data_IF_791083961643
#
_entry.id   IF_791083961643
#
_cell.length_a   1.000
_cell.length_b   1.000
_cell.length_c   1.000
_cell.angle_alpha   90.00
_cell.angle_beta   90.00
_cell.angle_gamma   90.00
#
_symmetry.space_group_name_H-M   'P 1'
#
loop_
_entity.id
_entity.type
_entity.pdbx_description
1 polymer ?
#
# COMPACT_ATOMS: atom_id res chain seq x y z
N UNK A 1 5.25 13.33 -24.28
CA UNK A 1 4.28 13.88 -23.51
C UNK A 1 3.46 11.96 -23.62
N UNK A 2 3.20 11.52 -24.88
CA UNK A 2 2.20 10.12 -24.02
C UNK A 2 3.43 9.23 -23.73
N UNK A 3 4.33 8.99 -24.39
CA UNK A 3 5.05 7.98 -23.68
C UNK A 3 5.70 8.25 -22.08
N UNK A 4 5.45 9.35 -21.53
CA UNK A 4 6.18 9.81 -20.25
C UNK A 4 4.62 9.58 -19.18
N UNK A 5 3.40 9.99 -19.71
CA UNK A 5 2.31 9.40 -19.43
C UNK A 5 1.89 7.88 -19.39
N UNK A 6 2.57 7.25 -20.07
CA UNK A 6 2.45 5.55 -20.28
C UNK A 6 3.37 5.13 -19.16
N UNK A 7 4.54 5.08 -19.26
CA UNK A 7 5.70 4.92 -18.41
C UNK A 7 5.32 5.54 -16.58
N UNK A 8 4.95 6.42 -16.35
CA UNK A 8 4.33 6.82 -14.71
C UNK A 8 2.99 5.76 -14.77
N UNK A 9 1.80 5.46 -15.44
CA UNK A 9 1.28 4.63 -15.19
C UNK A 9 1.62 3.24 -15.48
N UNK A 10 2.23 3.03 -15.99
CA UNK A 10 3.08 1.49 -16.22
C UNK A 10 3.78 1.43 -14.99
N UNK A 11 4.47 2.13 -14.51
CA UNK A 11 4.66 2.48 -13.00
C UNK A 11 4.43 2.33 -11.67
N UNK A 12 3.27 2.89 -12.03
CA UNK A 12 2.35 2.84 -10.55
C UNK A 12 1.47 1.33 -10.49
N UNK A 13 1.11 1.03 -11.76
CA UNK A 13 0.83 0.07 -12.07
C UNK A 13 1.21 -1.25 -11.28
N UNK A 14 2.69 -1.76 -11.54
CA UNK A 14 3.17 -2.29 -11.60
C UNK A 14 4.06 -2.44 -10.47
N UNK A 15 4.36 -1.08 -9.60
CA UNK A 15 5.15 -0.40 -8.26
C UNK A 15 3.46 -1.24 -7.09
N UNK A 16 2.63 -0.72 -7.55
CA UNK A 16 1.37 -0.85 -6.69
C UNK A 16 1.05 -2.80 -6.46
N UNK A 17 1.12 -3.07 -7.79
CA UNK A 17 1.32 -5.19 -7.69
C UNK A 17 1.65 -5.06 -7.00
N UNK A 18 3.29 -4.89 -6.98
CA UNK A 18 4.57 -5.44 -6.30
C UNK A 18 4.40 -5.40 -4.75
N UNK A 19 3.95 -3.74 -4.57
CA UNK A 19 3.59 -3.46 -2.86
C UNK A 19 2.87 -4.17 -2.30
N UNK A 20 1.63 -4.11 -2.99
CA UNK A 20 0.63 -4.96 -2.61
C UNK A 20 0.77 -6.64 -2.32
N UNK A 21 1.06 -7.12 -3.12
CA UNK A 21 1.07 -8.41 -3.24
C UNK A 21 1.98 -8.86 -2.23
N UNK A 22 3.28 -8.50 -2.36
CA UNK A 22 4.77 -9.43 -1.80
C UNK A 22 5.25 -8.81 -0.70
N UNK A 23 4.51 -7.40 -0.54
CA UNK A 23 5.12 -6.44 0.80
C UNK A 23 3.81 -6.09 1.77
N UNK A 24 3.20 -5.50 1.54
CA UNK A 24 1.58 -4.85 2.28
C UNK A 24 0.51 -5.98 2.77
N UNK A 25 0.48 -6.47 1.73
CA UNK A 25 -0.42 -7.52 2.65
C UNK A 25 0.47 -8.94 3.16
N UNK A 26 1.39 -9.68 3.03
CA UNK A 26 2.55 -10.55 3.69
C UNK A 26 2.40 -10.10 5.21
N UNK A 27 2.37 -8.70 5.13
CA UNK A 27 3.11 -7.75 6.63
C UNK A 27 2.25 -7.87 7.30
N UNK A 28 1.22 -8.00 6.68
CA UNK A 28 -0.51 -7.80 7.38
C UNK A 28 -0.16 -9.44 8.01
N UNK A 29 -0.14 -10.54 7.28
CA UNK A 29 -0.26 -11.94 7.66
C UNK A 29 0.67 -12.34 8.81
N UNK A 30 2.31 -11.90 8.13
CA UNK A 30 3.46 -12.44 9.16
C UNK A 30 4.54 -11.70 9.87
N UNK A 31 4.48 -10.21 9.65
CA UNK A 31 5.19 -8.92 9.97
C UNK A 31 4.05 -8.95 11.17
N UNK A 32 4.53 -7.60 11.54
CA UNK A 32 4.53 -6.81 12.50
C UNK A 32 4.56 -4.89 12.63
N UNK A 33 5.92 -4.57 11.70
CA UNK A 33 6.05 -3.38 11.39
C UNK A 33 4.69 -2.92 11.49
N UNK A 34 4.51 -2.98 10.03
CA UNK A 34 3.08 -2.03 9.32
C UNK A 34 2.22 -1.80 10.58
N UNK A 35 1.84 -3.62 11.01
CA UNK A 35 0.58 -2.76 11.66
C UNK A 35 0.82 -2.10 12.87
N UNK A 36 2.01 -2.21 13.58
CA UNK A 36 2.44 -1.17 14.46
C UNK A 36 2.90 0.40 14.34
N UNK A 37 3.48 0.40 13.05
CA UNK A 37 4.03 1.74 12.59
C UNK A 37 2.14 2.53 11.96
N UNK A 38 1.97 1.90 11.00
CA UNK A 38 0.45 2.65 10.63
C UNK A 38 -1.14 1.79 10.88
N UNK A 39 -0.80 0.78 11.54
CA UNK A 39 -2.83 0.28 12.01
C UNK A 39 -2.44 0.78 13.67
N UNK A 40 -1.75 1.17 14.25
CA UNK A 40 -1.73 1.19 15.65
C UNK A 40 -3.35 1.65 16.55
N UNK A 41 -4.00 1.22 16.99
CA UNK A 41 -5.70 2.06 17.56
C UNK A 41 -5.64 2.96 18.52
N UNK A 42 -4.17 3.37 18.91
CA UNK A 42 -3.53 4.89 20.12
C UNK A 42 -3.27 5.81 19.16
N UNK A 43 -3.40 6.65 18.28
CA UNK A 43 -2.97 7.71 17.27
C UNK A 43 -3.97 8.51 16.95
N UNK A 44 -3.96 9.53 17.32
CA UNK A 44 -4.15 10.84 16.88
C UNK A 44 -2.89 11.01 15.65
N UNK A 45 -3.51 10.75 14.33
CA UNK A 45 -2.81 10.05 13.24
C UNK A 45 -1.84 12.00 12.71
N UNK A 46 -1.75 13.05 13.40
CA UNK A 46 -1.36 14.00 12.88
C UNK A 46 0.27 13.54 12.31
N UNK A 47 1.17 12.92 12.45
CA UNK A 47 2.20 12.23 12.53
C UNK A 47 2.86 11.47 11.94
N UNK A 48 2.65 10.45 11.00
CA UNK A 48 2.68 9.39 10.04
C UNK A 48 3.60 9.07 9.42
N UNK A 49 4.95 10.06 9.44
CA UNK A 49 6.30 9.76 9.09
C UNK A 49 7.58 11.19 9.29
N UNK A 50 6.84 12.26 8.91
CA UNK A 50 7.24 13.62 8.54
C UNK A 50 8.08 14.53 9.87
N UNK A 51 6.95 14.12 11.01
CA UNK A 51 7.42 15.02 11.95
C UNK A 51 8.09 14.39 13.17
N UNK A 52 7.59 13.02 12.91
CA UNK A 52 8.60 12.22 14.67
C UNK A 52 9.89 11.84 13.81
N UNK A 53 10.65 11.34 13.17
CA UNK A 53 11.94 11.40 12.97
C UNK A 53 11.74 9.40 12.83
N UNK A 54 10.92 8.54 13.21
CA UNK A 54 10.85 7.57 14.24
C UNK A 54 11.29 6.27 13.36
N UNK A 55 12.47 5.58 13.33
CA UNK A 55 13.10 4.85 12.05
C UNK A 55 12.35 4.18 11.84
N UNK A 56 11.39 2.88 12.79
CA UNK A 56 10.46 1.99 12.37
C UNK A 56 9.49 2.69 11.20
N UNK A 57 9.07 3.83 11.67
CA UNK A 57 8.13 4.43 10.60
C UNK A 57 8.66 4.47 9.05
N UNK A 58 9.75 5.17 9.16
CA UNK A 58 10.58 5.45 7.90
C UNK A 58 10.84 4.27 7.31
N UNK A 59 11.33 3.05 8.17
CA UNK A 59 11.96 1.86 7.52
C UNK A 59 10.04 1.51 6.74
N UNK A 60 9.29 1.52 7.36
CA UNK A 60 7.94 0.75 6.70
C UNK A 60 7.66 2.02 5.32
N UNK A 61 8.19 3.05 5.63
CA UNK A 61 7.78 3.59 4.61
C UNK A 61 8.63 3.62 2.97
N UNK A 62 10.17 2.89 3.28
CA UNK A 62 11.41 2.36 2.49
C UNK A 62 11.01 1.43 1.57
N UNK A 63 10.49 0.29 2.48
CA UNK A 63 9.73 -0.64 2.38
C UNK A 63 8.79 -0.65 1.50
N UNK A 64 7.89 0.23 1.69
CA UNK A 64 6.35 0.07 0.77
C UNK A 64 6.75 0.80 -0.40
N UNK A 65 7.94 1.70 -0.42
CA UNK A 65 8.25 2.66 -1.42
C UNK A 65 8.83 1.57 -2.44
N UNK A 66 10.10 0.68 -1.95
CA UNK A 66 10.77 -0.31 -2.60
C UNK A 66 10.86 -0.98 -3.31
N UNK A 67 9.41 -1.49 -4.00
CA UNK A 67 8.58 -1.95 -4.91
C UNK A 67 8.43 -0.87 -6.43
N UNK A 68 8.20 0.64 -5.85
CA UNK A 68 8.36 0.86 -6.81
C UNK A 68 9.59 1.54 -7.60
N UNK A 69 10.57 1.96 -6.57
CA UNK A 69 12.18 2.22 -6.81
C UNK A 69 12.47 0.90 -7.80
N UNK A 70 12.32 0.01 -7.34
CA UNK A 70 12.96 -0.94 -8.10
C UNK A 70 12.73 -1.06 -9.85
N UNK A 71 11.26 -0.90 -9.62
CA UNK A 71 10.59 -0.28 -11.56
C UNK A 71 11.32 0.58 -11.84
N UNK A 72 11.00 1.78 -11.21
CA UNK A 72 11.65 2.93 -11.30
C UNK A 72 12.64 3.27 -12.42
N UNK A 73 13.84 2.21 -11.56
CA UNK A 73 15.14 1.62 -11.98
C UNK A 73 15.65 1.26 -13.74
N UNK A 74 14.29 0.38 -13.78
CA UNK A 74 14.05 -0.56 -15.21
C UNK A 74 13.38 0.59 -16.21
N UNK A 75 12.13 1.11 -15.54
CA UNK A 75 11.63 2.04 -17.02
C UNK A 75 12.46 3.71 -16.75
N UNK A 76 13.22 3.55 -16.04
CA UNK A 76 14.29 4.93 -16.17
C UNK A 76 14.93 4.85 -17.95
N UNK A 77 15.19 3.80 -17.99
CA UNK A 77 15.70 3.98 -19.78
C UNK A 77 14.47 4.30 -20.87
N UNK A 78 13.72 3.98 -20.74
CA UNK A 78 12.08 4.79 -21.21
C UNK A 78 11.67 5.92 -21.03
N UNK A 79 11.70 6.30 -20.07
CA UNK A 79 11.39 7.85 -19.73
C UNK A 79 11.95 7.81 -18.48
N UNK A 80 13.04 8.88 -18.39
CA UNK A 80 12.94 9.73 -17.18
C UNK A 80 12.01 10.43 -16.33
N UNK A 81 11.47 11.57 -17.15
CA UNK A 81 10.51 12.34 -16.74
C UNK A 81 9.39 11.41 -16.44
N UNK A 82 8.51 10.64 -17.27
CA UNK A 82 7.53 9.55 -17.12
C UNK A 82 7.64 9.04 -15.35
N UNK A 83 8.82 8.27 -15.19
CA UNK A 83 8.97 7.79 -13.88
C UNK A 83 9.19 9.02 -12.70
N UNK A 84 10.06 10.09 -13.00
CA UNK A 84 9.82 11.32 -11.75
C UNK A 84 8.32 11.07 -11.84
N UNK A 85 7.26 11.43 -12.50
CA UNK A 85 5.93 12.44 -12.34
C UNK A 85 5.41 10.91 -11.89
N UNK A 86 5.61 9.57 -11.77
CA UNK A 86 4.81 8.83 -11.50
C UNK A 86 5.35 8.20 -10.34
N UNK A 87 6.42 8.66 -9.32
CA UNK A 87 6.87 8.45 -8.24
C UNK A 87 6.31 9.32 -7.64
N UNK A 88 6.43 10.49 -7.96
CA UNK A 88 5.56 12.25 -7.37
C UNK A 88 4.30 11.79 -7.17
N UNK A 89 3.39 11.31 -8.16
CA UNK A 89 2.20 11.16 -7.71
C UNK A 89 1.60 10.05 -7.13
N UNK A 90 2.76 9.02 -7.21
CA UNK A 90 2.68 7.84 -5.77
C UNK A 90 2.56 8.39 -4.46
N UNK A 91 3.97 9.18 -4.36
CA UNK A 91 4.13 10.05 -3.28
C UNK A 91 3.19 10.95 -2.83
N UNK A 92 2.17 11.53 -3.47
CA UNK A 92 1.35 12.47 -3.48
C UNK A 92 0.21 11.76 -3.04
N UNK A 93 -0.49 10.80 -3.46
CA UNK A 93 -1.23 9.31 -3.31
C UNK A 93 -1.49 9.05 -1.42
N UNK A 94 0.27 8.61 -1.44
CA UNK A 94 0.49 8.01 0.01
C UNK A 94 0.32 9.25 0.73
N UNK A 95 0.23 10.16 0.45
CA UNK A 95 -0.37 11.40 1.34
C UNK A 95 -1.79 12.08 1.49
N UNK A 96 -2.25 12.10 0.27
CA UNK A 96 -3.64 12.30 0.10
C UNK A 96 -4.72 10.98 1.05
N UNK A 97 -4.07 9.33 0.86
CA UNK A 97 -5.03 8.72 1.25
C UNK A 97 -5.23 8.83 2.86
N UNK A 98 -4.26 9.83 3.55
CA UNK A 98 -4.26 10.12 5.06
C UNK A 98 -4.64 10.59 5.56
N UNK A 99 -5.20 11.48 4.75
CA UNK A 99 -6.08 13.10 5.06
C UNK A 99 -7.53 12.74 6.05
N UNK A 100 -7.96 11.96 5.63
CA UNK A 100 -9.20 11.73 6.63
C UNK A 100 -9.98 11.92 7.62
N UNK A 101 -8.24 11.14 8.48
CA UNK A 101 -8.00 11.18 9.81
C UNK A 101 -7.75 12.88 10.17
N UNK A 102 -7.79 14.01 9.60
CA UNK A 102 -7.39 15.37 9.30
C UNK A 102 -9.13 15.64 9.39
N UNK A 103 -9.90 15.62 9.27
CA UNK A 103 -11.34 15.66 8.65
C UNK A 103 -11.59 16.23 7.54
N UNK A 104 -10.69 15.65 6.40
CA UNK A 104 -11.41 15.89 4.97
C UNK A 104 -12.38 15.51 4.52
N UNK A 105 -13.32 15.61 3.87
CA UNK A 105 -14.11 14.47 2.92
C UNK A 105 -13.87 14.75 1.24
N UNK A 106 -13.52 13.81 0.66
CA UNK A 106 -12.66 13.62 -1.09
C UNK A 106 -14.46 14.33 -1.69
N UNK A 107 -14.18 15.59 -2.31
CA UNK A 107 -15.24 16.03 -2.96
C UNK A 107 -15.51 15.45 -4.17
N UNK A 108 -17.42 15.16 -4.52
CA UNK A 108 -18.23 14.36 -5.48
C UNK A 108 -17.21 14.50 -6.88
N UNK A 109 -17.26 14.91 -7.37
CA UNK A 109 -16.35 14.80 -8.68
C UNK A 109 -14.84 14.44 -8.44
N UNK A 110 -14.25 14.57 -7.14
CA UNK A 110 -12.79 13.24 -7.25
C UNK A 110 -13.04 12.22 -7.52
N UNK A 111 -14.29 11.86 -6.22
CA UNK A 111 -14.97 10.36 -6.25
C UNK A 111 -15.51 9.54 -7.74
N UNK A 112 -16.05 10.40 -8.71
CA UNK A 112 -16.36 9.80 -9.82
C UNK A 112 -15.20 9.89 -10.74
N UNK A 113 -14.08 10.65 -10.93
CA UNK A 113 -12.63 10.56 -11.22
C UNK A 113 -12.01 9.55 -10.97
N UNK A 114 -11.77 8.93 -9.62
CA UNK A 114 -10.67 8.11 -8.75
C UNK A 114 -12.06 6.77 -8.98
N UNK A 115 -13.36 6.93 -8.88
CA UNK A 115 -14.06 5.51 -9.82
C UNK A 115 -13.84 5.11 -10.83
N UNK A 116 -13.54 6.13 -11.94
CA UNK A 116 -13.14 6.40 -13.32
C UNK A 116 -11.85 5.36 -13.65
N UNK A 117 -10.75 6.11 -12.78
CA UNK A 117 -9.04 5.75 -12.82
C UNK A 117 -9.38 4.17 -11.56
N UNK A 118 -10.00 3.87 -11.10
CA UNK A 118 -9.63 2.91 -9.83
C UNK A 118 -8.94 2.92 -9.02
N UNK A 119 -8.53 4.42 -8.65
CA UNK A 119 -8.17 5.14 -7.71
C UNK A 119 -8.20 4.84 -5.93
N UNK A 120 -7.84 4.57 -5.24
CA UNK A 120 -8.26 4.59 -3.97
C UNK A 120 -8.44 5.74 -3.05
N UNK A 121 -9.50 5.98 -2.88
CA UNK A 121 -9.61 7.25 -2.01
C UNK A 121 -9.55 7.29 -0.56
N UNK A 122 -8.91 8.37 -0.36
CA UNK A 122 -8.94 8.18 1.48
C UNK A 122 -9.97 8.04 2.19
N UNK A 123 -10.96 8.20 2.13
CA UNK A 123 -12.15 7.17 2.58
C UNK A 123 -12.04 5.83 2.53
N UNK A 124 -12.14 5.49 1.26
CA UNK A 124 -11.61 3.51 1.52
C UNK A 124 -10.66 3.60 2.09
N UNK A 125 -9.44 4.31 1.94
CA UNK A 125 -7.96 3.98 2.64
C UNK A 125 -8.43 3.94 3.94
N UNK A 126 -9.09 4.68 4.56
CA UNK A 126 -9.48 4.51 5.53
C UNK A 126 -10.72 3.24 6.78
N UNK A 127 -11.17 2.75 5.36
CA UNK A 127 -11.91 1.78 5.82
C UNK A 127 -11.21 0.75 6.18
N UNK A 128 -9.78 0.66 5.35
CA UNK A 128 -8.90 -0.13 5.74
C UNK A 128 -8.19 -0.22 6.87
N UNK A 129 -7.77 0.63 7.42
CA UNK A 129 -7.73 1.11 8.75
C UNK A 129 -8.33 0.56 10.02
N UNK A 130 -9.71 0.96 9.57
CA UNK A 130 -10.40 0.20 10.69
C UNK A 130 -10.57 -0.71 10.78
N UNK A 131 -10.58 -1.65 9.56
CA UNK A 131 -10.81 -3.29 9.21
C UNK A 131 -9.49 -3.68 8.49
N UNK A 132 -8.50 -3.62 9.89
CA UNK A 132 -7.13 -4.49 9.31
C UNK A 132 -7.07 -5.64 8.86
N UNK A 133 -8.32 -6.22 8.66
CA UNK A 133 -8.25 -7.72 8.49
C UNK A 133 -8.86 -8.11 6.80
N UNK A 134 -8.80 -6.76 6.52
CA UNK A 134 -9.20 -6.77 5.02
C UNK A 134 -7.97 -6.42 3.96
N UNK A 135 -7.60 -7.25 2.83
CA UNK A 135 -6.55 -6.76 2.00
C UNK A 135 -7.58 -5.75 0.89
N UNK A 136 -6.76 -4.34 0.71
CA UNK A 136 -6.71 -3.58 -0.26
C UNK A 136 -5.45 -3.32 -1.04
N UNK A 137 -5.54 -2.69 -2.53
CA UNK A 137 -4.69 -2.14 -3.01
C UNK A 137 -4.61 -0.92 -2.52
N UNK A 138 -2.95 -0.52 -2.72
CA UNK A 138 -2.35 0.84 -2.40
C UNK A 138 -2.88 1.96 -3.00
N UNK A 139 -2.54 2.11 -4.49
CA UNK A 139 -2.93 3.00 -5.13
C UNK A 139 -4.33 2.59 -5.64
N UNK A 140 -4.60 1.34 -6.30
CA UNK A 140 -5.25 0.98 -7.26
C UNK A 140 -6.67 0.08 -6.74
N UNK A 141 -7.71 0.55 -7.08
CA UNK A 141 -9.43 -0.36 -6.35
C UNK A 141 -9.20 -1.77 -7.23
N UNK A 142 -8.67 -1.93 -8.46
CA UNK A 142 -8.78 -3.57 -9.27
C UNK A 142 -7.52 -4.19 -8.17
N UNK A 143 -7.37 -4.03 -7.56
CA UNK A 143 -6.36 -4.85 -6.70
C UNK A 143 -7.09 -5.11 -5.10
N UNK A 144 -7.49 -4.55 -5.16
CA UNK A 144 -8.63 -5.05 -3.96
C UNK A 144 -9.17 -5.91 -3.34
N UNK A 145 -9.76 -6.82 -4.45
CA UNK A 145 -10.42 -8.21 -4.58
C UNK A 145 -9.46 -9.20 -4.43
N UNK A 146 -8.56 -8.88 -5.67
CA UNK A 146 -7.54 -9.89 -5.68
C UNK A 146 -6.80 -9.84 -4.48
N UNK A 147 -6.28 -8.93 -3.86
CA UNK A 147 -5.45 -8.76 -2.23
C UNK A 147 -5.98 -9.44 -0.90
N UNK A 148 -7.43 -9.58 -0.88
CA UNK A 148 -8.71 -10.17 0.03
C UNK A 148 -8.69 -11.72 -0.23
N UNK A 149 -8.63 -11.84 -1.44
CA UNK A 149 -8.38 -13.52 -1.71
C UNK A 149 -7.07 -14.11 -1.28
N UNK A 150 -5.74 -13.29 -1.74
CA UNK A 150 -4.22 -13.52 -0.97
C UNK A 150 -4.37 -13.60 0.14
N UNK A 151 -4.69 -12.01 1.45
CA UNK A 151 -4.66 -12.15 2.85
C UNK A 151 -5.42 -13.85 2.86
N UNK A 152 -6.77 -14.26 2.97
CA UNK A 152 -7.34 -15.40 3.40
C UNK A 152 -6.32 -16.63 3.16
N UNK A 153 -5.89 -16.69 1.45
CA UNK A 153 -5.01 -17.38 1.36
C UNK A 153 -3.99 -17.61 2.27
N UNK A 154 -3.44 -16.71 2.96
CA UNK A 154 -1.69 -16.68 3.15
C UNK A 154 -2.05 -17.05 4.96
N UNK A 155 -3.17 -16.85 5.29
CA UNK A 155 -3.06 -16.81 6.29
C UNK A 155 -3.74 -18.35 6.92
N UNK A 156 -4.17 -18.54 5.56
CA UNK A 156 -4.26 -20.17 5.98
C UNK A 156 -3.15 -20.93 6.09
N UNK A 157 -2.04 -20.76 5.19
CA UNK A 157 -0.91 -21.14 5.27
C UNK A 157 -0.25 -21.01 6.77
N UNK A 158 -0.39 -19.70 7.32
CA UNK A 158 0.22 -19.40 8.12
C UNK A 158 -0.28 -20.32 9.53
N UNK A 159 -1.74 -21.05 9.37
CA UNK A 159 -2.03 -21.88 10.32
C UNK A 159 -1.22 -23.09 9.99
N UNK A 160 -1.83 -24.00 8.82
CA UNK A 160 -1.27 -24.74 8.38
C UNK A 160 0.22 -25.23 8.62
N UNK A 161 1.47 -23.98 8.58
CA UNK A 161 2.97 -23.91 8.98
C UNK A 161 2.60 -24.22 10.65
N UNK A 162 1.84 -23.61 11.52
CA UNK A 162 1.75 -23.52 12.74
C UNK A 162 1.67 -24.86 13.31
N UNK A 163 -0.07 -25.32 12.66
CA UNK A 163 0.08 -26.61 13.16
C UNK A 163 0.97 -27.55 12.91
N UNK A 164 1.95 -28.41 12.07
CA UNK A 164 2.21 -29.29 11.50
C UNK A 164 3.94 -28.56 12.33
N UNK A 165 4.32 -27.45 12.80
CA UNK A 165 5.41 -27.70 13.48
C UNK A 165 4.78 -27.56 14.89
N UNK A 166 3.60 -27.57 15.52
CA UNK A 166 3.26 -28.20 16.57
C UNK A 166 3.23 -29.74 16.73
N UNK A 167 2.62 -30.08 15.25
CA UNK A 167 3.05 -31.69 15.41
C UNK A 167 4.34 -32.49 15.79
N UNK A 168 5.13 -31.55 15.38
CA UNK A 168 6.66 -32.41 15.09
C UNK A 168 7.63 -31.74 16.63
N UNK A 169 7.24 -30.93 17.30
CA UNK A 169 7.19 -30.76 18.72
C UNK A 169 7.37 -31.58 19.81
N UNK A 170 5.35 -32.04 19.67
CA UNK A 170 5.17 -32.90 20.70
C UNK A 170 5.46 -34.56 20.55
N UNK A 171 6.17 -34.94 19.30
CA UNK A 171 6.71 -36.40 19.60
C UNK A 171 8.37 -36.23 19.70
#
# INVERSE_FOLDING_TARGET
MIKAIAVSWLLLILGDFLSTFFYHVPEHVFGSLHLTTHHSSKKNFRHYAILTFNPQVVLDGILGALPYLLIAFWLWGLSPIGVICGLLFGQFHVWWRHVTSLGWQTPQAVIVLCRLLFITTPEQHWLHHQKTNLGFGDIFTFFDQPARIWIGWLRLLRINWRSHTKTHISG
#
